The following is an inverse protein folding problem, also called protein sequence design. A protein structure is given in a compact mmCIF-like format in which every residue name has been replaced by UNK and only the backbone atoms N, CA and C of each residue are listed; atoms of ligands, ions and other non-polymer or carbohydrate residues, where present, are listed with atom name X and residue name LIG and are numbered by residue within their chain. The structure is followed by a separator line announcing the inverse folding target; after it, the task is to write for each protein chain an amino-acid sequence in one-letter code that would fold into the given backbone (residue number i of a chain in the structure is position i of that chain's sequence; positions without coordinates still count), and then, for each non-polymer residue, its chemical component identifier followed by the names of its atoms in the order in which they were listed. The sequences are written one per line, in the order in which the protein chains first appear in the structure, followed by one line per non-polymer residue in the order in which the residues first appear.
data_IF_342703562365
#
_entry.id   IF_342703562365
#
_cell.length_a   1.000
_cell.length_b   1.000
_cell.length_c   1.000
_cell.angle_alpha   90.00
_cell.angle_beta   90.00
_cell.angle_gamma   90.00
#
_symmetry.space_group_name_H-M   'P 1'
#
loop_
_entity.id
_entity.type
_entity.pdbx_description
1 polymer ?
#
# COMPACT_ATOMS: atom_id res chain seq x y z
N UNK A 1 71.10 -13.33 3.72
CA UNK A 1 69.86 -13.39 3.72
C UNK A 1 69.04 -12.54 5.09
N UNK A 2 68.48 -11.70 4.62
CA UNK A 2 68.84 -10.42 5.18
C UNK A 2 67.15 -10.07 5.96
N UNK A 3 67.04 -9.70 7.51
CA UNK A 3 66.46 -10.08 8.38
C UNK A 3 64.79 -9.19 8.48
N UNK A 4 63.73 -9.54 8.96
CA UNK A 4 62.56 -8.89 9.57
C UNK A 4 62.34 -7.27 9.21
N UNK A 5 61.53 -7.03 8.36
CA UNK A 5 60.38 -5.77 7.93
C UNK A 5 58.82 -5.90 7.61
N UNK A 6 58.49 -5.47 8.47
CA UNK A 6 56.81 -4.95 8.57
C UNK A 6 55.87 -5.84 8.64
N UNK A 7 55.45 -6.17 9.95
CA UNK A 7 53.88 -5.99 9.97
C UNK A 7 53.30 -4.55 9.50
N UNK A 8 52.30 -4.96 8.21
CA UNK A 8 51.24 -4.05 7.97
C UNK A 8 50.75 -4.62 6.87
N UNK A 9 49.11 -5.28 6.99
CA UNK A 9 48.19 -5.22 6.25
C UNK A 9 47.28 -5.78 6.69
N UNK A 10 46.46 -5.47 8.03
CA UNK A 10 45.16 -5.65 8.33
C UNK A 10 44.09 -5.24 7.13
N UNK A 11 42.91 -5.74 7.32
CA UNK A 11 41.85 -5.62 6.97
C UNK A 11 41.26 -5.15 5.58
N UNK A 12 41.13 -5.75 4.76
CA UNK A 12 39.83 -5.41 3.52
C UNK A 12 38.64 -6.42 3.87
N UNK A 13 38.15 -6.25 4.94
CA UNK A 13 36.18 -6.45 4.62
C UNK A 13 35.94 -5.43 3.50
N UNK A 14 35.67 -6.30 2.58
CA UNK A 14 34.51 -5.48 0.95
C UNK A 14 33.22 -6.45 2.50
N UNK A 15 32.66 -5.91 2.61
CA UNK A 15 31.11 -6.05 3.00
C UNK A 15 30.51 -5.91 1.71
N UNK A 16 30.16 -6.85 0.86
CA UNK A 16 28.89 -6.61 -0.04
C UNK A 16 27.87 -6.02 0.35
N UNK A 17 27.39 -5.00 1.12
CA UNK A 17 26.29 -4.45 1.28
C UNK A 17 25.14 -4.63 0.05
N UNK A 18 24.21 -5.12 -0.20
CA UNK A 18 22.66 -4.86 -1.43
C UNK A 18 22.70 -3.39 -1.09
N UNK A 19 23.35 -2.72 -1.60
CA UNK A 19 22.81 -1.20 -2.26
C UNK A 19 21.15 -1.57 -2.25
N UNK A 20 20.45 -1.67 -1.29
CA UNK A 20 18.92 -0.97 -1.13
C UNK A 20 18.29 -0.36 -2.78
N UNK A 21 18.24 -0.78 -3.90
CA UNK A 21 17.32 -0.50 -4.69
C UNK A 21 16.47 0.48 -4.28
N UNK A 22 16.82 1.76 -4.31
CA UNK A 22 16.07 2.76 -4.04
C UNK A 22 15.17 3.06 -5.29
N UNK A 23 14.27 2.78 -5.44
CA UNK A 23 13.24 2.90 -6.27
C UNK A 23 13.06 4.45 -6.66
N UNK A 24 13.37 4.64 -7.51
CA UNK A 24 13.26 6.51 -7.86
C UNK A 24 11.62 6.74 -7.09
N UNK A 25 11.35 7.79 -6.39
CA UNK A 25 10.72 8.32 -5.66
C UNK A 25 9.30 8.25 -6.37
N UNK A 26 8.69 7.78 -6.60
CA UNK A 26 7.22 7.52 -6.98
C UNK A 26 6.71 8.98 -7.50
N UNK A 27 6.16 9.56 -7.82
CA UNK A 27 6.02 10.93 -8.19
C UNK A 27 4.39 10.89 -7.51
N UNK A 28 4.22 11.90 -6.98
CA UNK A 28 2.45 11.48 -6.13
C UNK A 28 1.45 12.39 -7.24
N UNK A 29 2.09 12.82 -8.18
CA UNK A 29 0.83 12.93 -9.79
C UNK A 29 0.28 11.73 -10.01
N UNK A 30 0.94 10.36 -9.77
CA UNK A 30 0.94 9.07 -10.68
C UNK A 30 -0.10 8.12 -9.50
N UNK A 31 -0.40 8.91 -8.18
CA UNK A 31 -0.83 8.30 -6.91
C UNK A 31 -2.48 8.01 -7.37
N UNK A 32 -2.97 8.54 -7.60
CA UNK A 32 -4.78 8.39 -8.57
C UNK A 32 -5.14 7.42 -9.57
N UNK A 33 -3.67 7.07 -10.07
CA UNK A 33 -3.85 5.83 -10.99
C UNK A 33 -3.11 4.83 -10.75
N UNK A 34 -2.75 4.89 -9.71
CA UNK A 34 -2.01 3.75 -9.41
C UNK A 34 -3.06 3.07 -8.02
N UNK A 35 -3.44 3.97 -7.20
CA UNK A 35 -4.83 3.79 -6.03
C UNK A 35 -6.37 3.09 -7.06
N UNK A 36 -6.70 3.67 -8.23
CA UNK A 36 -7.59 3.08 -8.87
C UNK A 36 -7.32 1.67 -9.70
N UNK A 37 -5.98 1.82 -10.41
CA UNK A 37 -5.71 -0.06 -10.44
C UNK A 37 -5.80 -1.15 -9.35
N UNK A 38 -5.04 -0.43 -8.61
CA UNK A 38 -4.65 -1.47 -6.84
C UNK A 38 -6.62 -2.10 -6.62
N UNK A 39 -7.23 -0.77 -6.53
CA UNK A 39 -8.56 -1.14 -6.49
C UNK A 39 -9.70 -1.78 -6.90
N UNK A 40 -9.08 -1.74 -8.46
CA UNK A 40 -9.44 -2.27 -9.83
C UNK A 40 -9.13 -3.73 -9.65
N UNK A 41 -8.16 -4.14 -9.06
CA UNK A 41 -8.25 -5.82 -8.98
C UNK A 41 -8.46 -5.97 -7.95
N UNK A 42 -8.47 -5.73 -6.76
CA UNK A 42 -8.93 -5.70 -5.33
C UNK A 42 -10.58 -6.47 -5.44
N UNK A 43 -11.44 -5.06 -5.91
CA UNK A 43 -12.49 -4.88 -5.50
C UNK A 43 -13.44 -5.95 -6.25
N UNK A 44 -13.20 -6.55 -7.61
CA UNK A 44 -13.86 -7.71 -7.72
C UNK A 44 -13.54 -9.00 -7.25
N UNK A 45 -11.98 -9.37 -7.15
CA UNK A 45 -11.94 -10.36 -5.91
C UNK A 45 -12.81 -10.63 -4.70
N UNK A 46 -12.68 -8.93 -3.90
CA UNK A 46 -13.54 -8.99 -2.65
C UNK A 46 -14.67 -9.16 -2.90
N UNK A 47 -15.05 -9.17 -3.72
CA UNK A 47 -17.06 -9.12 -3.65
C UNK A 47 -17.29 -10.70 -4.60
N UNK A 48 -16.49 -11.76 -4.87
CA UNK A 48 -15.87 -12.83 -5.17
C UNK A 48 -15.60 -13.58 -3.54
N UNK A 49 -14.86 -12.90 -2.75
CA UNK A 49 -14.64 -13.37 -1.47
C UNK A 49 -15.99 -13.36 -0.37
N UNK A 50 -16.35 -12.37 -0.93
CA UNK A 50 -17.65 -11.66 0.52
C UNK A 50 -18.98 -13.44 -0.15
N UNK A 51 -19.20 -13.25 -1.60
CA UNK A 51 -20.01 -13.80 -1.80
C UNK A 51 -19.79 -16.05 -1.47
N UNK A 52 -18.32 -16.51 -1.52
CA UNK A 52 -17.44 -17.30 -0.74
C UNK A 52 -17.99 -17.58 0.36
N UNK A 53 -17.55 -16.57 1.22
CA UNK A 53 -17.35 -16.12 2.84
C UNK A 53 -15.33 -16.55 2.88
N UNK A 54 -14.98 -16.50 2.23
CA UNK A 54 -14.08 -16.46 2.08
C UNK A 54 -13.17 -15.80 3.42
N UNK A 55 -12.63 -15.88 4.44
CA UNK A 55 -11.76 -15.28 5.53
C UNK A 55 -10.49 -15.03 4.96
N UNK A 56 -9.69 -15.99 4.15
CA UNK A 56 -8.41 -16.10 3.61
C UNK A 56 -8.17 -15.09 3.41
N UNK A 57 -9.06 -14.50 1.76
CA UNK A 57 -9.05 -13.67 1.10
C UNK A 57 -8.75 -12.01 1.77
N UNK A 58 -9.62 -11.94 3.30
CA UNK A 58 -9.52 -10.77 3.80
C UNK A 58 -7.73 -10.54 4.59
N UNK A 59 -7.37 -11.59 4.55
CA UNK A 59 -5.84 -11.77 5.46
C UNK A 59 -4.82 -11.13 4.26
N UNK A 60 -4.97 -11.81 3.19
CA UNK A 60 -4.16 -11.46 2.07
C UNK A 60 -4.27 -10.17 1.86
N UNK A 61 -5.72 -9.51 1.16
CA UNK A 61 -5.94 -8.27 1.05
C UNK A 61 -5.39 -7.30 1.99
N UNK A 62 -5.06 -7.79 3.90
CA UNK A 62 -4.40 -6.61 4.05
C UNK A 62 -3.12 -6.37 4.17
N UNK A 63 -2.42 -7.70 3.87
CA UNK A 63 -1.02 -7.37 3.06
C UNK A 63 -0.82 -6.66 1.99
N UNK A 64 -1.65 -6.89 0.91
CA UNK A 64 -1.23 -6.18 -0.35
C UNK A 64 -1.66 -4.64 0.16
N UNK A 65 -2.23 -4.44 0.64
CA UNK A 65 -2.95 -2.76 1.28
C UNK A 65 -2.02 -2.10 1.79
N UNK A 66 -0.74 -2.83 2.66
CA UNK A 66 0.00 -2.82 3.40
C UNK A 66 0.98 -2.44 2.45
N UNK A 67 1.42 -3.18 1.98
CA UNK A 67 2.84 -3.49 1.00
C UNK A 67 2.18 -1.76 0.29
N UNK A 68 1.28 -1.98 -0.91
CA UNK A 68 0.57 -0.44 -1.61
C UNK A 68 0.89 0.75 -0.58
N UNK A 69 0.33 0.37 0.39
CA UNK A 69 0.24 2.09 1.41
C UNK A 69 1.73 2.51 1.70
N UNK A 70 2.71 1.39 1.98
CA UNK A 70 3.84 1.63 2.46
C UNK A 70 4.80 1.75 1.26
N UNK A 71 4.84 0.98 0.12
CA UNK A 71 5.44 1.73 -0.92
C UNK A 71 4.80 3.44 -1.73
N UNK A 72 4.06 3.77 -1.15
CA UNK A 72 3.61 5.37 -1.43
C UNK A 72 3.66 5.85 0.37
N UNK A 73 3.99 5.49 1.28
CA UNK A 73 3.96 6.39 2.24
C UNK A 73 3.28 7.13 2.74
N UNK A 74 1.97 6.47 2.22
CA UNK A 74 0.47 7.43 2.93
C UNK A 74 0.05 6.71 4.20
N UNK A 75 0.35 5.52 5.00
CA UNK A 75 0.05 4.99 5.97
C UNK A 75 1.43 5.48 6.92
N UNK A 76 2.43 4.77 7.00
CA UNK A 76 3.56 5.10 7.35
C UNK A 76 4.57 5.72 8.49
N UNK A 77 4.52 6.94 6.90
CA UNK A 77 5.33 7.98 6.57
C UNK A 77 4.46 9.29 6.59
N UNK A 78 3.64 9.40 6.68
CA UNK A 78 2.21 9.87 6.49
C UNK A 78 2.85 11.03 5.21
N UNK A 79 3.16 10.46 4.15
CA UNK A 79 4.03 11.47 2.72
C UNK A 79 2.71 12.83 2.43
N UNK A 80 3.51 13.66 2.76
CA UNK A 80 2.90 15.02 2.66
C UNK A 80 2.38 15.19 1.07
N UNK A 81 3.06 15.05 0.55
CA UNK A 81 2.44 15.12 -0.74
C UNK A 81 1.55 14.42 -1.78
N UNK A 82 0.75 13.11 -1.00
CA UNK A 82 -0.23 12.81 -0.69
C UNK A 82 -1.88 13.07 -0.08
N UNK A 83 -1.29 14.47 0.75
CA UNK A 83 -2.39 14.89 1.37
C UNK A 83 -3.55 15.18 0.52
N UNK A 84 -3.33 16.02 -1.17
CA UNK A 84 -4.00 16.71 -1.88
C UNK A 84 -4.81 15.68 -2.89
N UNK A 85 -4.44 14.17 -2.11
CA UNK A 85 -5.82 12.81 -2.29
C UNK A 85 -6.26 12.24 -1.42
N UNK A 86 -6.75 12.91 -0.87
CA UNK A 86 -7.23 12.17 0.44
C UNK A 86 -8.65 11.22 0.04
N UNK A 87 -9.36 11.37 -1.04
CA UNK A 87 -10.07 10.20 -1.78
C UNK A 87 -9.56 9.13 -1.96
N UNK A 88 -8.14 9.04 -2.31
CA UNK A 88 -7.17 7.90 -3.02
C UNK A 88 -6.94 7.28 -2.03
N UNK A 89 -6.46 7.83 -0.87
CA UNK A 89 -5.48 6.79 0.59
C UNK A 89 -6.61 6.48 1.40
N UNK A 90 -7.97 7.11 1.53
CA UNK A 90 -9.46 6.85 2.21
C UNK A 90 -9.96 5.70 1.19
N UNK A 91 -10.05 5.79 -0.02
CA UNK A 91 -10.31 5.01 -0.76
C UNK A 91 -9.77 3.34 -0.60
N UNK A 92 -8.29 3.15 -0.74
CA UNK A 92 -7.25 2.49 0.08
C UNK A 92 -7.48 1.52 1.06
N UNK A 93 -7.81 2.61 2.17
CA UNK A 93 -7.68 2.17 3.48
C UNK A 93 -8.90 1.93 4.14
N UNK A 94 -10.26 1.78 3.37
CA UNK A 94 -11.37 1.75 3.80
C UNK A 94 -11.82 0.64 2.87
N UNK A 95 -11.66 -0.15 1.54
CA UNK A 95 -12.23 -0.95 1.01
C UNK A 95 -11.92 -2.09 1.29
N UNK A 96 -11.20 -2.94 2.58
CA UNK A 96 -11.08 -3.81 2.94
C UNK A 96 -11.93 -4.23 4.08
N UNK A 97 -12.43 -2.72 5.12
CA UNK A 97 -13.20 -2.67 6.08
C UNK A 97 -14.78 -2.31 5.47
N UNK A 98 -15.05 -2.14 4.53
CA UNK A 98 -16.25 -2.16 3.42
C UNK A 98 -16.53 -3.76 3.47
N UNK A 99 -15.69 -4.16 2.72
CA UNK A 99 -15.89 -5.80 2.77
C UNK A 99 -16.13 -6.49 3.71
N UNK A 100 -15.22 -6.70 4.73
CA UNK A 100 -15.25 -7.52 5.87
C UNK A 100 -16.46 -7.07 6.71
N UNK A 101 -17.02 -5.40 6.76
CA UNK A 101 -18.47 -5.56 7.37
C UNK A 101 -19.49 -5.72 6.23
N UNK A 102 -19.45 -6.10 5.65
CA UNK A 102 -20.24 -7.00 4.65
C UNK A 102 -20.38 -8.32 4.91
N UNK A 103 -19.68 -9.19 5.73
CA UNK A 103 -19.23 -10.27 5.72
C UNK A 103 -19.53 -10.53 7.32
N UNK A 104 -19.46 -9.67 8.18
CA UNK A 104 -19.38 -9.16 9.65
C UNK A 104 -20.40 -7.97 9.98
N UNK A 105 -21.75 -8.11 10.11
CA UNK A 105 -22.52 -7.23 10.36
C UNK A 105 -22.98 -6.79 11.93
N UNK A 106 -22.26 -7.49 12.39
CA UNK A 106 -22.34 -6.97 14.13
C UNK A 106 -21.43 -6.74 14.61
N UNK A 107 -20.52 -6.16 14.13
CA UNK A 107 -18.79 -5.25 14.12
C UNK A 107 -19.36 -3.86 14.89
N UNK A 108 -18.78 -3.68 15.70
CA UNK A 108 -19.22 -1.76 16.16
C UNK A 108 -18.61 -1.02 14.96
N UNK A 109 -17.51 -1.49 13.94
CA UNK A 109 -16.87 -0.70 13.10
C UNK A 109 -17.49 -0.41 11.86
N UNK A 110 -18.38 -0.91 11.70
CA UNK A 110 -19.54 -1.19 10.41
C UNK A 110 -20.80 -0.32 10.42
N UNK A 111 -19.67 1.16 10.77
CA UNK A 111 -20.40 2.44 10.01
C UNK A 111 -21.71 2.12 9.36
N UNK A 112 -23.09 2.43 9.92
CA UNK A 112 -23.94 2.76 8.31
C UNK A 112 -23.31 3.42 6.62
N UNK A 113 -23.13 4.78 7.03
CA UNK A 113 -22.23 5.33 6.13
C UNK A 113 -21.13 5.11 5.77
N UNK A 114 -20.60 4.03 6.14
CA UNK A 114 -19.35 3.51 5.47
C UNK A 114 -18.69 3.34 4.10
N UNK A 115 -20.14 2.06 3.60
CA UNK A 115 -19.76 1.95 2.06
C UNK A 115 -20.30 3.44 0.95
N UNK A 116 -21.32 4.38 1.45
CA UNK A 116 -21.53 5.34 0.56
C UNK A 116 -20.28 6.02 0.64
N UNK A 117 -20.03 6.35 1.89
CA UNK A 117 -18.38 6.64 1.76
C UNK A 117 -17.19 6.44 1.22
N UNK A 118 -17.53 5.35 1.62
CA UNK A 118 -16.06 4.84 0.05
C UNK A 118 -16.57 4.70 -1.25
N UNK A 119 -17.66 4.82 -1.95
CA UNK A 119 -18.15 4.52 -3.52
C UNK A 119 -17.85 5.86 -3.66
N UNK A 120 -18.73 7.14 -2.65
CA UNK A 120 -17.73 8.77 -3.02
C UNK A 120 -16.36 8.52 -3.11
N UNK A 121 -15.32 8.41 -2.53
CA UNK A 121 -14.18 8.65 -2.66
C UNK A 121 -13.48 7.45 -3.90
N UNK A 122 -14.04 6.56 -3.70
CA UNK A 122 -13.40 5.76 -5.11
C UNK A 122 -13.91 6.40 -6.36
N UNK A 123 -15.00 7.12 -6.50
CA UNK A 123 -15.54 8.08 -7.69
C UNK A 123 -14.42 9.43 -7.80
N UNK A 124 -14.34 9.77 -7.00
CA UNK A 124 -13.41 11.37 -6.82
C UNK A 124 -12.07 10.79 -7.26
N UNK A 125 -11.81 9.36 -6.97
CA UNK A 125 -10.32 9.63 -6.82
C UNK A 125 -10.25 8.51 -8.52
N UNK A 126 -11.09 7.94 -8.85
CA UNK A 126 -11.18 8.23 -10.54
C UNK A 126 -11.40 8.54 -11.34
N UNK A 127 -11.86 9.72 -10.87
CA UNK A 127 -11.89 11.61 -11.27
C UNK A 127 -10.87 12.11 -11.76
N UNK A 128 -9.91 11.88 -10.37
CA UNK A 128 -8.49 12.32 -10.78
C UNK A 128 -7.87 11.35 -12.02
N UNK A 129 -7.94 10.21 -11.28
CA UNK A 129 -7.01 9.23 -12.15
C UNK A 129 -7.29 9.23 -13.80
N UNK A 130 -8.13 9.75 -14.33
CA UNK A 130 -8.39 10.11 -15.70
C UNK A 130 -8.29 11.27 -16.09
N UNK A 131 -7.12 12.52 -15.19
CA UNK A 131 -7.22 13.92 -15.66
C UNK A 131 -5.92 13.59 -16.47
N UNK A 132 -5.71 14.02 -17.74
CA UNK A 132 -4.13 14.34 -18.46
C UNK A 132 -3.42 14.75 -17.71
#
# INVERSE_FOLDING_TARGET
MGPLRHCLLAALWLAAAPAGAQQPPQSADRFPAAAVSFLGSELPAMEAAIAARDRDYFEEAMGRMLDFSSSWGFKTQGNPALSRYPMCTEAVSDFLVVGMCRIMTTADACEPALASRFDANLRKCRELASRP
#
